data_IF_450339485868
#
_entry.id   IF_450339485868
#
_cell.length_a   1.000
_cell.length_b   1.000
_cell.length_c   1.000
_cell.angle_alpha   90.00
_cell.angle_beta   90.00
_cell.angle_gamma   90.00
#
_symmetry.space_group_name_H-M   'P 1'
#
loop_
_entity.id
_entity.type
_entity.pdbx_description
1 polymer ?
#
# COMPACT_ATOMS: atom_id res chain seq x y z
N UNK A 1 -6.29 -16.59 -18.95
CA UNK A 1 -7.98 -16.15 -17.85
C UNK A 1 -7.37 -15.42 -16.96
N UNK A 2 -8.14 -13.80 -17.16
CA UNK A 2 -7.84 -13.20 -15.79
C UNK A 2 -8.87 -13.80 -14.72
N UNK A 3 -8.04 -14.08 -13.20
CA UNK A 3 -8.56 -14.31 -12.39
C UNK A 3 -9.48 -13.15 -11.65
N UNK A 4 -11.10 -13.42 -11.48
CA UNK A 4 -11.79 -11.89 -11.30
C UNK A 4 -11.58 -11.99 -9.41
N UNK A 5 -11.80 -13.29 -9.03
CA UNK A 5 -11.79 -13.20 -7.63
C UNK A 5 -10.28 -13.42 -7.44
N UNK A 6 -10.02 -12.78 -5.98
CA UNK A 6 -8.56 -12.52 -5.44
C UNK A 6 -8.42 -12.72 -4.53
N UNK A 7 -7.94 -13.35 -3.81
CA UNK A 7 -7.40 -13.45 -2.41
C UNK A 7 -6.00 -12.96 -1.39
N UNK A 8 -6.46 -11.78 -1.11
CA UNK A 8 -5.38 -10.94 -0.68
C UNK A 8 -5.16 -10.59 0.81
N UNK A 9 -3.80 -11.47 1.20
CA UNK A 9 -3.01 -11.44 2.65
C UNK A 9 -2.92 -10.29 2.62
N UNK A 10 -2.93 -9.69 4.05
CA UNK A 10 -3.13 -8.28 4.47
C UNK A 10 -2.23 -8.77 5.54
N UNK A 11 -1.13 -8.44 5.76
CA UNK A 11 -0.06 -8.76 6.35
C UNK A 11 0.01 -7.32 7.14
N UNK A 12 -0.26 -7.66 8.63
CA UNK A 12 -0.25 -6.15 9.74
C UNK A 12 1.36 -6.62 10.48
N UNK A 13 2.16 -6.43 9.80
CA UNK A 13 3.71 -6.93 10.09
C UNK A 13 4.09 -6.14 11.58
N UNK A 14 4.46 -6.51 12.55
CA UNK A 14 5.66 -6.27 12.93
C UNK A 14 6.65 -5.56 13.26
N UNK A 15 6.85 -4.16 12.73
CA UNK A 15 8.05 -3.71 12.11
C UNK A 15 9.02 -2.70 13.70
N UNK A 16 10.22 -3.45 13.81
CA UNK A 16 11.29 -2.62 14.44
C UNK A 16 12.04 -1.33 13.96
N UNK A 17 12.30 -0.64 14.40
CA UNK A 17 13.37 0.71 14.46
C UNK A 17 14.79 -0.24 13.97
N UNK A 18 15.09 0.05 12.45
CA UNK A 18 16.95 -0.37 12.01
C UNK A 18 16.60 -1.77 12.66
N UNK A 19 16.00 -2.60 12.35
CA UNK A 19 16.10 -4.22 12.52
C UNK A 19 15.49 -4.96 11.39
N UNK A 20 16.30 -4.53 10.22
CA UNK A 20 15.85 -5.07 8.78
C UNK A 20 15.79 -6.53 8.55
N UNK A 21 17.26 -7.13 9.45
CA UNK A 21 17.00 -8.54 9.52
C UNK A 21 16.02 -9.39 10.10
N UNK A 22 15.36 -8.74 11.07
CA UNK A 22 14.32 -9.18 12.24
C UNK A 22 13.11 -8.79 11.44
N UNK A 23 12.46 -7.88 10.79
CA UNK A 23 11.38 -7.41 10.30
C UNK A 23 11.48 -8.06 8.88
N UNK A 24 12.26 -8.49 7.94
CA UNK A 24 12.71 -9.61 6.72
C UNK A 24 12.22 -10.72 7.13
N UNK A 25 12.83 -11.41 8.45
CA UNK A 25 11.96 -12.80 8.62
C UNK A 25 11.46 -12.50 8.88
N UNK A 26 10.06 -12.18 9.60
CA UNK A 26 8.74 -12.14 9.78
C UNK A 26 7.84 -11.58 8.00
N UNK A 27 8.88 -10.53 7.85
CA UNK A 27 7.98 -10.63 5.91
C UNK A 27 8.08 -11.63 5.54
N UNK A 28 9.36 -13.16 5.54
CA UNK A 28 8.84 -14.17 5.35
C UNK A 28 8.00 -15.25 5.58
N UNK A 29 7.94 -15.47 7.19
CA UNK A 29 6.52 -16.38 7.69
C UNK A 29 5.47 -15.69 7.26
N UNK A 30 5.56 -14.48 7.30
CA UNK A 30 4.02 -14.09 6.64
C UNK A 30 3.72 -14.23 5.51
N UNK A 31 4.77 -14.32 4.42
CA UNK A 31 4.50 -14.91 2.79
C UNK A 31 4.58 -16.50 2.88
N UNK A 32 4.92 -17.16 3.79
CA UNK A 32 4.82 -18.25 4.09
C UNK A 32 3.53 -19.09 4.53
N UNK A 33 2.97 -17.96 5.85
CA UNK A 33 1.31 -18.40 5.97
C UNK A 33 0.48 -18.13 5.30
N UNK A 34 0.43 -16.41 4.22
CA UNK A 34 0.15 -16.11 3.38
C UNK A 34 -0.39 -17.27 2.31
N UNK A 35 0.60 -18.21 1.82
CA UNK A 35 0.87 -18.91 0.55
C UNK A 35 -0.01 -20.40 1.24
N UNK A 36 0.47 -20.42 2.03
CA UNK A 36 -0.85 -21.59 2.78
C UNK A 36 -2.14 -21.12 2.99
N UNK A 37 -2.55 -20.31 2.95
CA UNK A 37 -3.83 -19.57 2.95
C UNK A 37 -4.27 -19.72 1.41
N UNK A 38 -3.48 -20.12 0.53
CA UNK A 38 -4.20 -19.88 -0.98
C UNK A 38 -4.33 -18.40 -1.13
N UNK A 39 -3.61 -17.35 -0.76
CA UNK A 39 -3.77 -16.21 -0.98
C UNK A 39 -2.43 -15.67 -2.30
N UNK A 40 -3.19 -15.12 -3.18
CA UNK A 40 -2.61 -14.90 -4.71
C UNK A 40 -1.76 -13.58 -4.33
N UNK A 41 -1.34 -12.62 -3.34
CA UNK A 41 -1.02 -11.40 -3.64
C UNK A 41 -1.29 -11.35 -1.74
N UNK A 42 0.49 -10.96 -1.53
CA UNK A 42 0.46 -10.50 -0.11
C UNK A 42 1.08 -9.01 -0.12
N UNK A 43 0.20 -8.56 0.62
CA UNK A 43 0.25 -6.85 0.90
C UNK A 43 1.03 -6.61 1.95
N UNK A 44 2.34 -5.86 1.88
CA UNK A 44 2.87 -5.89 3.73
C UNK A 44 3.15 -4.18 3.93
N UNK A 45 3.44 -3.65 4.81
CA UNK A 45 3.44 -2.26 5.06
C UNK A 45 4.58 -1.54 4.96
N UNK A 46 4.65 -0.06 5.03
CA UNK A 46 5.33 0.97 4.19
C UNK A 46 6.77 0.20 5.02
N UNK A 47 7.75 1.04 4.54
CA UNK A 47 9.34 1.09 5.28
C UNK A 47 9.48 -0.33 6.02
N UNK A 48 8.81 -0.80 5.74
CA UNK A 48 8.97 -2.47 6.60
C UNK A 48 10.40 -3.39 6.63
N UNK A 49 11.25 -2.90 6.29
CA UNK A 49 12.36 -3.07 6.34
C UNK A 49 13.40 -1.80 8.01
N UNK A 50 13.31 -0.63 7.69
CA UNK A 50 13.71 0.44 8.73
C UNK A 50 12.96 1.07 9.74
N UNK A 51 11.39 0.91 9.63
CA UNK A 51 10.54 1.60 9.77
C UNK A 51 10.56 3.19 9.72
N UNK A 52 8.96 3.85 9.12
CA UNK A 52 8.78 4.82 8.76
C UNK A 52 9.44 5.99 9.92
N UNK A 53 10.33 7.20 9.21
CA UNK A 53 10.95 8.08 9.58
C UNK A 53 12.15 7.56 10.26
N UNK A 54 12.47 6.49 10.44
CA UNK A 54 13.47 5.65 11.66
C UNK A 54 14.84 6.17 11.02
N UNK A 55 15.96 7.06 12.13
CA UNK A 55 17.10 7.41 11.42
C UNK A 55 17.81 6.62 10.79
N UNK A 56 18.09 5.36 11.19
CA UNK A 56 18.27 4.70 10.33
C UNK A 56 18.26 4.40 8.80
N UNK A 57 17.51 4.88 8.44
CA UNK A 57 17.18 5.23 6.87
C UNK A 57 17.86 5.96 6.30
N UNK A 58 19.04 6.90 6.70
CA UNK A 58 19.85 7.65 6.54
C UNK A 58 21.39 6.92 5.87
N UNK A 59 21.45 5.48 7.01
CA UNK A 59 23.04 4.86 6.73
C UNK A 59 22.28 3.32 6.19
N UNK A 60 21.30 3.13 6.61
CA UNK A 60 20.79 1.62 6.16
C UNK A 60 19.98 1.36 4.56
N UNK A 61 19.47 2.17 4.54
CA UNK A 61 18.86 2.40 3.32
C UNK A 61 19.46 0.93 1.86
N UNK A 62 18.52 0.69 1.00
CA UNK A 62 19.58 -0.30 0.21
C UNK A 62 19.08 0.41 -0.87
N UNK A 63 19.59 -0.27 -2.02
CA UNK A 63 18.80 0.21 -3.46
C UNK A 63 18.76 -0.79 -3.93
N UNK A 64 17.04 -0.62 -4.65
CA UNK A 64 15.89 -1.34 -5.31
C UNK A 64 16.17 -1.51 -6.80
N UNK A 65 16.94 -2.75 -7.45
CA UNK A 65 16.71 -3.77 -6.85
C UNK A 65 18.24 -4.08 -6.06
N UNK A 66 18.26 -4.96 -4.58
CA UNK A 66 19.28 -5.03 -3.35
C UNK A 66 19.23 -5.72 -2.45
N UNK A 67 19.72 -6.01 -1.54
CA UNK A 67 19.88 -6.58 -0.60
C UNK A 67 18.46 -7.25 0.22
N UNK A 68 17.62 -5.94 0.28
CA UNK A 68 16.43 -6.18 0.84
C UNK A 68 15.24 -6.66 0.00
N UNK A 69 15.10 -5.80 -1.04
CA UNK A 69 14.09 -6.35 -2.01
C UNK A 69 14.33 -7.37 -3.21
N UNK A 70 15.97 -8.22 -2.99
CA UNK A 70 16.17 -9.53 -3.19
C UNK A 70 15.84 -10.67 -2.60
N UNK A 71 16.16 -10.35 -1.27
CA UNK A 71 15.05 -11.60 -0.14
C UNK A 71 13.68 -11.43 -0.32
N UNK A 72 12.76 -9.93 -0.52
CA UNK A 72 11.14 -10.06 -1.01
C UNK A 72 11.04 -10.67 -2.26
N UNK A 73 11.81 -10.34 -2.88
CA UNK A 73 12.25 -11.25 -4.47
C UNK A 73 12.11 -12.94 -3.97
N UNK A 74 12.97 -13.53 -3.87
CA UNK A 74 13.11 -14.72 -2.85
C UNK A 74 12.46 -15.42 -2.06
N UNK A 75 11.26 -14.53 -1.60
CA UNK A 75 10.15 -15.03 -0.66
C UNK A 75 8.92 -15.18 -1.65
N UNK A 76 8.70 -14.35 -2.69
CA UNK A 76 7.58 -14.92 -3.51
C UNK A 76 7.51 -15.43 -4.09
N UNK A 77 9.33 -15.91 -5.04
CA UNK A 77 9.39 -17.16 -5.56
C UNK A 77 9.51 -18.39 -4.93
N UNK A 78 9.58 -18.70 -3.61
CA UNK A 78 9.67 -19.77 -2.97
C UNK A 78 8.63 -20.23 -2.30
N UNK A 79 7.72 -18.90 -2.29
CA UNK A 79 5.99 -19.30 -1.94
C UNK A 79 4.83 -19.51 -2.90
N UNK A 80 5.86 -19.07 -4.08
CA UNK A 80 4.61 -18.76 -5.15
C UNK A 80 3.47 -17.99 -5.00
N UNK A 81 3.98 -16.69 -4.70
CA UNK A 81 2.77 -15.49 -4.42
C UNK A 81 3.28 -14.00 -5.02
N UNK A 82 2.18 -13.12 -5.05
CA UNK A 82 2.75 -11.71 -5.29
C UNK A 82 2.89 -11.27 -4.35
N UNK A 83 3.80 -9.97 -3.83
CA UNK A 83 4.65 -9.68 -2.76
C UNK A 83 4.21 -8.49 -3.38
N UNK A 84 3.49 -7.77 -2.52
CA UNK A 84 3.77 -5.96 -2.11
C UNK A 84 4.29 -5.16 -1.12
N UNK A 85 5.17 -4.31 -0.98
CA UNK A 85 5.54 -3.99 0.26
C UNK A 85 6.12 -2.87 -0.17
N UNK A 86 6.03 -2.10 1.81
CA UNK A 86 7.30 -0.79 1.27
C UNK A 86 8.35 -1.05 1.93
N UNK A 87 9.29 -0.37 1.04
CA UNK A 87 10.82 -0.51 1.88
C UNK A 87 11.87 1.21 1.23
N UNK A 88 12.51 0.97 2.29
CA UNK A 88 13.95 2.55 2.28
C UNK A 88 14.77 2.46 1.46
N UNK A 89 14.32 3.00 0.08
CA UNK A 89 15.32 3.30 -1.24
C UNK A 89 16.47 3.74 -0.99
N UNK A 90 17.67 3.54 -1.35
CA UNK A 90 18.87 4.29 -2.02
C UNK A 90 18.92 4.31 -2.88
N UNK A 91 19.04 5.55 -3.33
CA UNK A 91 19.09 6.21 -5.12
C UNK A 91 20.30 7.09 -5.24
N UNK A 92 21.52 7.33 -5.45
CA UNK A 92 22.58 8.13 -5.37
C UNK A 92 22.46 8.69 -4.03
N UNK A 93 22.67 9.95 -3.70
CA UNK A 93 22.71 10.13 -2.69
C UNK A 93 21.10 10.95 -2.14
N UNK A 94 20.53 10.01 -2.47
CA UNK A 94 18.95 10.39 -2.31
C UNK A 94 18.50 9.22 -1.27
N UNK A 95 17.65 9.42 -0.63
CA UNK A 95 16.44 8.24 0.16
C UNK A 95 14.95 8.26 -0.03
N UNK A 96 14.18 7.47 -0.75
CA UNK A 96 13.10 7.36 -0.58
C UNK A 96 12.23 6.46 -0.53
N UNK A 97 11.16 6.84 0.34
CA UNK A 97 10.02 5.96 0.64
C UNK A 97 9.55 5.12 -0.86
N UNK A 98 10.08 3.43 -0.84
CA UNK A 98 9.41 3.36 -1.81
C UNK A 98 8.41 2.10 -1.59
N UNK A 99 7.78 1.65 -2.71
CA UNK A 99 7.13 0.43 -2.54
C UNK A 99 7.31 -0.48 -4.14
N UNK A 100 7.35 -2.04 -3.83
CA UNK A 100 7.62 -2.77 -4.91
C UNK A 100 6.53 -3.92 -4.63
N UNK A 101 5.75 -4.41 -6.13
CA UNK A 101 5.20 -5.10 -6.13
C UNK A 101 6.12 -6.29 -6.96
N UNK A 102 6.38 -7.13 -6.37
CA UNK A 102 7.09 -8.42 -7.18
C UNK A 102 5.92 -10.20 -7.48
N UNK A 103 6.12 -10.23 -8.90
CA UNK A 103 5.28 -11.58 -9.47
C UNK A 103 5.84 -12.54 -8.63
N UNK A 104 4.96 -13.54 -8.68
CA UNK A 104 5.42 -15.21 -8.11
C UNK A 104 6.87 -15.79 -8.77
N UNK A 105 7.54 -14.93 -10.25
CA UNK A 105 8.71 -15.70 -10.15
C UNK A 105 9.97 -15.02 -9.65
N UNK A 106 9.47 -13.61 -8.74
CA UNK A 106 10.48 -13.09 -8.05
C UNK A 106 10.83 -11.88 -8.71
N UNK A 107 10.21 -11.54 -9.51
CA UNK A 107 10.58 -10.39 -10.29
C UNK A 107 10.05 -9.13 -10.24
N UNK A 108 10.55 -8.08 -10.08
CA UNK A 108 9.75 -6.17 -9.83
C UNK A 108 9.37 -6.17 -10.71
N UNK A 109 8.03 -5.63 -10.63
CA UNK A 109 7.01 -5.49 -12.25
C UNK A 109 6.62 -4.29 -11.59
N UNK A 110 6.52 -3.59 -10.54
CA UNK A 110 6.50 -2.37 -10.36
C UNK A 110 7.15 -1.86 -9.03
N UNK A 111 7.67 -0.53 -9.38
CA UNK A 111 8.29 0.04 -8.21
C UNK A 111 7.77 1.72 -8.42
N UNK A 112 7.22 2.05 -7.16
CA UNK A 112 7.03 3.03 -6.69
C UNK A 112 7.60 4.24 -5.61
N UNK A 113 8.09 5.11 -6.13
CA UNK A 113 8.68 6.43 -5.21
C UNK A 113 7.50 7.30 -4.54
N UNK A 114 6.74 7.15 -3.19
CA UNK A 114 6.07 8.04 -2.70
C UNK A 114 6.19 9.61 -3.02
N UNK A 115 4.79 9.98 -3.39
CA UNK A 115 5.12 11.35 -4.14
C UNK A 115 4.33 12.20 -3.10
N UNK A 116 3.48 11.95 -2.12
CA UNK A 116 2.84 12.89 -0.96
C UNK A 116 4.25 12.66 0.41
N UNK A 117 5.27 13.03 0.30
CA UNK A 117 6.04 12.72 1.63
C UNK A 117 5.55 13.81 2.46
N UNK A 118 4.97 13.42 3.58
CA UNK A 118 4.76 14.51 4.95
C UNK A 118 5.86 15.33 5.19
N UNK A 119 5.56 16.91 5.58
CA UNK A 119 6.88 17.64 5.88
C UNK A 119 7.82 16.88 6.59
N UNK A 120 7.32 16.04 8.29
CA UNK A 120 7.75 15.75 9.11
C UNK A 120 8.97 14.74 8.42
N UNK A 121 8.45 13.91 7.34
CA UNK A 121 9.50 12.75 6.93
C UNK A 121 10.01 13.76 5.67
N UNK A 122 10.38 14.46 5.32
CA UNK A 122 11.19 15.35 3.85
C UNK A 122 12.71 15.44 4.58
N UNK A 123 12.79 14.98 5.75
CA UNK A 123 14.17 15.07 6.50
C UNK A 123 14.65 13.50 6.01
N UNK A 124 14.17 12.39 6.41
CA UNK A 124 14.22 11.27 5.41
C UNK A 124 13.98 10.88 4.50
N UNK A 125 12.99 11.35 3.74
CA UNK A 125 12.77 10.93 2.33
C UNK A 125 12.56 12.16 1.27
N UNK A 126 13.47 11.43 0.19
CA UNK A 126 12.95 12.65 -0.77
C UNK A 126 11.43 12.10 -1.64
N UNK A 127 11.00 13.47 -2.70
CA UNK A 127 9.34 13.31 -3.28
C UNK A 127 10.05 12.21 -4.46
N UNK A 128 8.75 11.58 -4.76
CA UNK A 128 8.98 10.57 -5.76
C UNK A 128 8.85 11.48 -6.95
N UNK A 129 8.28 11.11 -8.19
CA UNK A 129 8.03 11.45 -9.22
C UNK A 129 7.50 11.32 -10.60
N UNK A 130 6.86 10.23 -10.39
CA UNK A 130 6.70 9.11 -11.23
C UNK A 130 5.09 8.07 -10.98
N UNK A 131 4.18 7.95 -11.52
CA UNK A 131 3.31 6.98 -11.40
C UNK A 131 3.01 5.72 -12.59
N UNK A 132 3.02 4.58 -12.01
CA UNK A 132 2.18 3.55 -12.74
C UNK A 132 1.78 2.87 -12.39
N UNK A 133 1.10 1.76 -13.55
CA UNK A 133 0.41 0.90 -13.22
C UNK A 133 0.86 -0.55 -14.15
N UNK A 134 0.50 -1.74 -13.49
CA UNK A 134 0.77 -3.21 -14.22
C UNK A 134 -0.23 -3.68 -14.86
N UNK A 135 -0.42 -4.47 -15.68
CA UNK A 135 -0.86 -5.46 -16.25
C UNK A 135 -0.47 -7.28 -15.38
N UNK A 136 -1.41 -7.71 -14.54
CA UNK A 136 -1.13 -8.99 -13.89
C UNK A 136 -2.48 -10.25 -14.16
N UNK A 137 -2.35 -10.95 -13.78
CA UNK A 137 -3.45 -11.90 -13.80
C UNK A 137 -4.43 -11.58 -12.97
N UNK A 138 -4.67 -10.84 -12.05
CA UNK A 138 -5.00 -10.18 -11.32
C UNK A 138 -6.03 -8.80 -11.99
N UNK A 139 -6.34 -8.45 -12.93
CA UNK A 139 -6.34 -7.20 -13.71
C UNK A 139 -4.97 -6.22 -13.27
N UNK A 140 -5.10 -4.80 -13.65
CA UNK A 140 -4.86 -3.79 -13.42
C UNK A 140 -4.03 -3.26 -12.25
N UNK A 141 -2.83 -3.40 -11.61
CA UNK A 141 -2.62 -2.93 -9.99
C UNK A 141 -2.20 -2.15 -10.31
N UNK A 142 -2.44 -0.74 -9.29
CA UNK A 142 -1.30 0.75 -8.87
C UNK A 142 -1.10 0.32 -7.73
N UNK A 143 0.07 1.03 -7.37
CA UNK A 143 0.89 1.04 -5.94
C UNK A 143 0.72 2.79 -5.85
N UNK A 144 0.15 2.75 -4.44
CA UNK A 144 0.54 4.07 -3.74
C UNK A 144 1.15 3.70 -2.01
N UNK A 145 1.34 5.03 -1.81
CA UNK A 145 1.93 4.71 -0.43
C UNK A 145 1.02 5.74 0.49
N UNK A 146 0.42 5.09 1.88
CA UNK A 146 -0.17 5.59 2.85
C UNK A 146 -0.63 7.52 2.69
N UNK A 147 0.12 8.74 2.98
CA UNK A 147 -0.62 9.55 2.72
C UNK A 147 -0.72 9.99 1.45
N UNK A 148 -0.47 9.38 0.37
CA UNK A 148 -0.78 9.71 -1.00
C UNK A 148 -2.47 9.46 -1.13
N UNK A 149 -2.76 8.85 -0.19
CA UNK A 149 -4.45 8.68 0.00
C UNK A 149 -4.78 9.56 0.79
N UNK A 150 -4.58 10.76 1.27
CA UNK A 150 -4.88 11.81 1.79
C UNK A 150 -6.38 12.31 0.92
N UNK A 151 -6.86 12.85 1.54
CA UNK A 151 -7.99 13.64 1.15
C UNK A 151 -7.82 14.80 0.30
N UNK A 152 -6.62 15.50 0.44
CA UNK A 152 -5.61 16.23 -0.23
C UNK A 152 -5.02 15.78 -1.17
N UNK A 153 -5.26 15.17 -1.15
CA UNK A 153 -3.95 13.98 -2.29
C UNK A 153 -4.60 12.97 -3.22
N UNK A 154 -5.64 13.22 -2.93
CA UNK A 154 -7.17 12.01 -4.35
C UNK A 154 -6.47 12.30 -5.59
N UNK A 155 -5.50 13.39 -6.06
CA UNK A 155 -5.23 13.42 -7.52
C UNK A 155 -4.06 12.67 -7.64
N UNK A 156 -3.38 11.60 -7.08
CA UNK A 156 -2.74 10.55 -6.80
C UNK A 156 -3.43 8.78 -7.05
N UNK A 157 -4.71 8.89 -6.90
CA UNK A 157 -5.74 7.70 -6.89
C UNK A 157 -6.01 8.24 -8.12
N UNK A 158 -6.73 9.25 -8.34
CA UNK A 158 -7.56 9.94 -9.66
C UNK A 158 -6.43 9.31 -11.17
N UNK A 159 -5.26 9.51 -10.92
CA UNK A 159 -4.27 9.14 -12.01
C UNK A 159 -4.33 7.75 -11.73
N UNK A 160 -4.07 6.87 -11.04
CA UNK A 160 -4.23 5.64 -11.15
C UNK A 160 -4.81 4.80 -11.66
N UNK A 161 -6.24 5.39 -11.15
CA UNK A 161 -7.56 5.22 -11.79
C UNK A 161 -7.85 5.14 -13.39
N UNK A 162 -7.47 6.26 -13.73
CA UNK A 162 -7.28 6.61 -15.33
C UNK A 162 -6.23 6.05 -15.95
N UNK A 163 -4.97 5.45 -15.59
CA UNK A 163 -4.14 4.17 -16.20
C UNK A 163 -5.29 3.31 -16.14
N UNK A 164 -5.98 3.24 -15.43
CA UNK A 164 -7.00 1.77 -15.41
C UNK A 164 -6.73 1.36 -14.82
N UNK A 165 -6.09 1.02 -13.25
CA UNK A 165 -6.22 0.73 -11.93
C UNK A 165 -7.31 0.15 -11.63
N UNK A 166 -7.51 -1.08 -11.53
CA UNK A 166 -8.82 -1.53 -11.00
C UNK A 166 -8.16 -2.38 -9.64
N UNK A 167 -7.24 -2.42 -8.93
CA UNK A 167 -6.97 -2.44 -7.93
C UNK A 167 -5.53 -1.90 -7.41
N UNK A 168 -6.01 -0.91 -6.19
CA UNK A 168 -4.67 0.05 -5.67
C UNK A 168 -4.36 -0.85 -4.22
N UNK A 169 -2.90 -1.06 -4.33
CA UNK A 169 -2.29 -1.88 -3.02
C UNK A 169 -1.74 -0.49 -2.32
N UNK A 170 -1.89 -0.10 -0.93
CA UNK A 170 -1.22 0.93 -0.05
C UNK A 170 -0.66 0.64 0.58
N UNK A 171 0.61 0.05 0.92
CA UNK A 171 1.60 -0.29 2.21
C UNK A 171 1.23 0.95 2.43
N UNK A 172 1.55 1.02 4.46
CA UNK A 172 1.34 2.22 5.13
C UNK A 172 1.78 1.91 6.31
N UNK A 173 1.76 2.91 6.82
CA UNK A 173 2.62 3.12 8.93
C UNK A 173 1.32 4.14 9.02
N UNK A 174 0.38 3.73 9.60
CA UNK A 174 -0.25 4.30 10.45
C UNK A 174 -0.56 4.90 11.65
N UNK A 175 -0.33 6.05 12.70
CA UNK A 175 0.03 6.06 13.62
C UNK A 175 -1.21 6.57 14.28
N UNK A 176 -1.14 6.15 15.22
CA UNK A 176 -1.50 6.70 16.85
C UNK A 176 -1.20 7.64 17.84
N UNK A 177 -1.92 7.98 18.56
CA UNK A 177 -1.12 8.40 20.05
C UNK A 177 -1.25 7.23 20.86
N UNK A 178 -0.47 7.16 21.73
CA UNK A 178 0.14 6.17 22.88
C UNK A 178 -1.05 5.36 23.92
N UNK A 179 -1.80 6.50 24.00
CA UNK A 179 -2.81 6.88 24.57
C UNK A 179 -4.26 5.88 23.70
N UNK A 180 -4.13 6.36 22.63
CA UNK A 180 -5.12 5.03 22.22
C UNK A 180 -5.66 3.58 22.47
N UNK A 181 -6.81 3.39 22.83
CA UNK A 181 -7.52 1.88 23.62
C UNK A 181 -7.72 1.08 22.27
N UNK A 182 -8.00 -0.03 22.36
CA UNK A 182 -8.75 -0.93 21.18
C UNK A 182 -10.26 -0.60 20.98
N UNK A 183 -10.97 -0.22 22.33
CA UNK A 183 -12.25 0.03 22.74
C UNK A 183 -12.13 1.75 21.29
N UNK A 184 -11.55 2.20 21.00
CA UNK A 184 -11.30 3.62 20.04
C UNK A 184 -11.11 2.95 18.46
N UNK A 185 -12.16 4.01 17.77
CA UNK A 185 -11.71 3.54 16.16
C UNK A 185 -10.52 4.27 15.89
N UNK A 186 -9.36 3.67 15.78
CA UNK A 186 -7.85 4.57 15.59
C UNK A 186 -7.87 5.26 14.66
N UNK A 187 -8.59 5.68 13.77
CA UNK A 187 -8.29 6.39 12.17
C UNK A 187 -9.75 7.19 12.02
N UNK A 188 -10.82 6.47 12.34
CA UNK A 188 -12.50 7.55 12.07
C UNK A 188 -12.24 7.77 10.47
N UNK A 189 -12.60 8.88 10.16
CA UNK A 189 -12.96 8.38 8.46
C UNK A 189 -11.74 8.75 7.81
N UNK A 190 -10.54 9.35 8.43
CA UNK A 190 -9.50 9.53 7.73
C UNK A 190 -8.75 9.22 6.29
N UNK A 191 -9.18 7.44 6.40
CA UNK A 191 -8.46 6.33 5.18
C UNK A 191 -10.18 6.26 4.59
N UNK A 192 -10.65 5.79 5.21
CA UNK A 192 -12.34 5.09 5.10
C UNK A 192 -12.79 6.07 3.74
N UNK A 193 -12.78 7.65 4.03
CA UNK A 193 -13.57 8.36 3.13
C UNK A 193 -12.99 8.80 1.64
N UNK A 194 -11.25 8.93 2.16
CA UNK A 194 -10.63 8.86 0.28
C UNK A 194 -11.11 7.35 -0.51
N UNK A 195 -10.96 6.49 0.66
CA UNK A 195 -10.67 5.32 -0.21
C UNK A 195 -12.12 5.30 -0.89
N UNK A 196 -13.66 5.70 0.13
CA UNK A 196 -15.16 5.38 -0.41
C UNK A 196 -15.27 6.46 -2.01
N UNK A 197 -14.75 7.55 -1.44
CA UNK A 197 -14.71 8.29 -2.96
C UNK A 197 -14.33 7.52 -4.47
N UNK A 198 -12.64 7.20 -3.89
CA UNK A 198 -11.64 6.53 -5.21
C UNK A 198 -12.86 4.97 -5.74
N UNK A 199 -13.14 4.71 -4.59
CA UNK A 199 -13.68 3.21 -4.94
C UNK A 199 -15.09 3.45 -6.18
N UNK A 200 -15.65 4.61 -5.37
CA UNK A 200 -17.26 4.83 -5.30
C UNK A 200 -17.12 5.57 -7.15
N UNK A 201 -16.21 5.93 -7.34
CA UNK A 201 -16.08 7.10 -8.90
C UNK A 201 -15.32 5.96 -9.93
N UNK A 202 -14.74 5.18 -9.77
CA UNK A 202 -13.77 4.11 -10.67
C UNK A 202 -13.99 2.70 -10.22
N UNK A 203 -14.97 2.53 -9.25
CA UNK A 203 -15.47 1.23 -9.58
C UNK A 203 -13.80 0.33 -9.28
N UNK A 204 -13.03 0.51 -8.16
CA UNK A 204 -11.92 -0.32 -8.42
C UNK A 204 -12.18 -0.53 -6.57
N UNK A 205 -11.38 -1.56 -6.15
CA UNK A 205 -10.78 -1.83 -4.72
C UNK A 205 -9.08 -1.18 -4.39
N UNK A 206 -9.56 -0.29 -3.25
CA UNK A 206 -8.17 -0.25 -2.09
C UNK A 206 -7.94 -0.68 -1.15
N UNK A 207 -6.84 -1.21 -0.80
CA UNK A 207 -6.33 -2.58 0.22
C UNK A 207 -5.26 -1.52 0.47
N UNK A 208 -5.65 -1.00 2.29
CA UNK A 208 -4.21 -0.37 2.58
C UNK A 208 -3.61 -0.97 3.85
N UNK A 209 -2.49 -1.47 4.13
CA UNK A 209 -1.79 -2.12 5.09
C UNK A 209 -0.79 -1.53 5.97
N UNK A 210 -1.46 -1.36 7.01
CA UNK A 210 -0.39 -0.95 8.28
C UNK A 210 0.10 -1.62 9.49
N UNK A 211 1.60 -1.67 9.12
CA UNK A 211 2.20 -2.56 10.52
C UNK A 211 1.54 -2.41 12.16
N UNK A 212 2.07 -2.92 13.09
CA UNK A 212 1.90 -3.11 14.28
C UNK A 212 3.20 -2.43 14.62
N UNK A 213 3.23 -2.11 16.11
CA UNK A 213 3.96 -2.19 17.32
C UNK A 213 4.43 -0.29 17.35
N UNK A 214 5.13 -0.21 18.10
CA UNK A 214 5.45 1.29 19.09
C UNK A 214 7.00 1.85 18.17
N UNK A 215 6.12 3.05 17.89
CA UNK A 215 7.55 4.02 16.81
C UNK A 215 8.50 4.04 18.13
N UNK A 216 9.99 4.02 17.72
CA UNK A 216 11.54 4.02 18.86
C UNK A 216 12.60 5.23 17.73
N UNK A 217 12.58 5.92 18.33
CA UNK A 217 13.47 7.10 17.00
C UNK A 217 12.69 7.80 16.27
N UNK A 218 13.19 9.17 15.48
CA UNK A 218 12.30 9.85 14.85
C UNK A 218 11.29 10.88 15.48
N UNK A 219 10.77 11.09 14.48
CA UNK A 219 9.68 12.61 14.82
C UNK A 219 8.81 12.11 15.62
N UNK A 220 8.10 10.64 15.27
CA UNK A 220 7.34 9.49 15.62
C UNK A 220 7.45 8.94 17.02
N UNK A 221 8.37 9.49 17.72
CA UNK A 221 8.92 8.28 18.78
C UNK A 221 7.81 8.40 20.13
N UNK A 222 7.23 7.37 20.80
CA UNK A 222 6.01 7.33 22.10
C UNK A 222 4.87 7.46 20.89
N UNK A 223 4.79 7.36 19.56
CA UNK A 223 3.34 6.80 19.08
C UNK A 223 3.37 5.42 19.06
N UNK A 224 2.22 4.82 18.33
CA UNK A 224 2.10 3.24 17.98
C UNK A 224 1.42 3.35 16.77
N UNK A 225 1.55 1.94 16.26
CA UNK A 225 0.82 1.75 14.84
C UNK A 225 -0.09 0.36 15.22
N UNK A 226 -1.22 0.35 15.26
CA UNK A 226 -2.10 -1.02 15.66
C UNK A 226 -2.98 -1.79 15.05
N UNK A 227 -2.41 -2.24 13.54
CA UNK A 227 -2.94 -2.53 12.96
C UNK A 227 -4.52 -1.80 12.35
N UNK A 228 -5.10 -2.37 12.51
CA UNK A 228 -6.77 -2.21 11.59
C UNK A 228 -6.42 -1.64 10.19
N UNK A 229 -5.86 -2.46 9.16
CA UNK A 229 -6.15 -2.06 8.08
C UNK A 229 -6.97 -2.60 7.33
N UNK A 230 -7.07 -1.88 5.53
CA UNK A 230 -8.82 -2.22 5.03
C UNK A 230 -8.94 -2.49 4.27
N UNK A 231 -9.51 -3.31 3.59
CA UNK A 231 -9.80 -3.05 1.83
C UNK A 231 -11.73 -2.84 1.73
N UNK A 232 -11.39 -2.11 0.78
CA UNK A 232 -12.45 -1.01 0.88
C UNK A 232 -12.70 -0.74 -1.09
N UNK A 233 -14.14 -1.03 -1.49
CA UNK A 233 -14.78 -1.48 -2.94
C UNK A 233 -15.67 -0.08 -2.70
N UNK A 234 -16.42 0.13 -3.93
CA UNK A 234 -17.35 0.88 -3.76
C UNK A 234 -19.03 0.84 -2.88
N UNK A 235 -18.59 -0.61 -2.60
CA UNK A 235 -19.84 -0.69 -1.05
C UNK A 235 -19.62 -0.46 0.19
N UNK A 236 -18.19 -0.06 0.38
CA UNK A 236 -17.72 0.09 1.80
C UNK A 236 -16.72 -0.57 1.71
N UNK A 237 -16.53 -0.93 3.43
CA UNK A 237 -15.85 -2.02 3.89
C UNK A 237 -15.90 -3.21 3.49
N UNK A 238 -14.77 -3.81 3.21
CA UNK A 238 -15.08 -5.51 2.56
C UNK A 238 -14.65 -6.27 4.17
N UNK A 239 -13.45 -5.33 3.98
CA UNK A 239 -12.72 -6.19 5.58
C UNK A 239 -11.53 -5.02 6.20
N UNK A 240 -11.64 -5.27 7.58
CA UNK A 240 -10.93 -4.54 8.78
C UNK A 240 -10.23 -5.39 9.06
N UNK A 241 -8.63 -5.06 9.35
CA UNK A 241 -7.44 -5.49 10.54
C UNK A 241 -7.83 -5.46 11.56
N UNK A 242 -7.78 -6.47 12.82
CA UNK A 242 -7.95 -5.85 14.15
C UNK A 242 -6.68 -5.58 14.60
N UNK A 243 -7.23 -5.07 15.68
CA UNK A 243 -6.11 -4.21 16.67
C UNK A 243 -5.72 -4.84 17.14
N UNK A 244 -3.63 -4.47 17.14
CA UNK A 244 -3.22 -5.47 17.57
C UNK A 244 -1.47 -4.78 17.52
N UNK A 245 -1.25 -4.25 18.78
CA UNK A 245 0.29 -3.47 19.20
C UNK A 245 1.32 -4.10 19.23
N UNK A 246 1.72 -5.59 19.34
CA UNK A 246 2.57 -6.37 20.02
C UNK A 246 2.90 -7.39 18.65
N UNK A 247 2.51 -8.32 18.18
CA UNK A 247 2.31 -9.10 17.27
C UNK A 247 1.78 -9.06 15.88
N UNK A 248 2.76 -9.60 14.85
CA UNK A 248 1.68 -9.04 13.53
C UNK A 248 0.65 -10.18 13.15
N UNK A 249 -0.34 -10.18 12.36
CA UNK A 249 -1.34 -11.06 11.82
C UNK A 249 -1.28 -10.87 10.58
N UNK A 250 -2.17 -11.74 9.95
CA UNK A 250 -2.57 -11.91 8.78
C UNK A 250 -4.27 -12.07 8.46
N UNK A 251 -4.37 -10.57 7.79
CA UNK A 251 -6.07 -10.47 7.24
C UNK A 251 -6.37 -11.40 6.53
N UNK A 252 -7.85 -11.53 5.78
CA UNK A 252 -7.59 -12.40 4.47
C UNK A 252 -8.42 -11.42 4.06
N UNK A 253 -8.67 -10.76 2.63
CA UNK A 253 -9.39 -10.09 2.00
C UNK A 253 -9.81 -10.83 0.51
N UNK A 254 -10.90 -10.95 0.63
CA UNK A 254 -11.38 -11.75 -0.78
C UNK A 254 -12.23 -10.82 -1.43
N UNK A 255 -11.94 -10.50 -3.00
CA UNK A 255 -12.45 -9.23 -3.37
C UNK A 255 -12.32 -9.53 -5.23
N UNK A 256 -13.73 -9.18 -5.12
CA UNK A 256 -13.76 -9.45 -7.25
C UNK A 256 -13.37 -8.01 -7.66
N UNK A 257 -12.26 -8.14 -8.65
CA UNK A 257 -11.44 -7.53 -9.25
C UNK A 257 -12.24 -7.45 -10.51
N UNK A 258 -12.84 -6.36 -10.81
CA UNK A 258 -13.71 -6.45 -11.98
C UNK A 258 -13.25 -5.51 -13.52
N UNK A 259 -12.85 -5.86 -14.59
CA UNK A 259 -12.29 -5.90 -15.61
C UNK A 259 -12.94 -4.48 -16.13
N UNK A 260 -12.31 -3.11 -16.56
CA UNK A 260 -12.76 -2.39 -17.27
C UNK A 260 -11.30 -1.61 -18.27
N UNK A 261 -12.22 -1.19 -19.09
CA UNK A 261 -11.07 -0.47 -19.91
C UNK A 261 -11.25 0.89 -19.40
N UNK A 262 -9.87 1.26 -18.99
CA UNK A 262 -9.17 2.88 -19.12
C UNK A 262 -9.94 3.60 -19.56
N UNK A 263 -10.81 5.01 -19.19
CA UNK A 263 -11.65 5.40 -19.79
C UNK A 263 -11.09 7.44 -19.66
N UNK A 264 -10.96 7.42 -20.35
CA UNK A 264 -10.60 8.95 -19.88
C UNK A 264 -12.22 9.70 -19.33
N UNK A 265 -11.90 11.02 -18.93
CA UNK A 265 -12.95 12.05 -18.60
C UNK A 265 -14.27 12.02 -19.87
N UNK A 266 -15.48 11.54 -19.85
CA UNK A 266 -16.78 11.62 -20.35
C UNK A 266 -17.08 13.84 -20.39
N UNK A 267 -15.71 14.01 -21.21
CA UNK A 267 -16.27 15.36 -20.68
C UNK A 267 -17.74 15.90 -21.80
N UNK A 268 -18.51 15.19 -22.12
CA UNK A 268 -19.52 15.40 -23.23
C UNK A 268 -20.56 15.63 -21.45
N UNK A 269 -20.70 14.19 -20.86
CA UNK A 269 -21.43 14.64 -19.58
C UNK A 269 -21.66 15.76 -18.29
N UNK A 270 -20.23 15.97 -18.55
CA UNK A 270 -19.82 17.14 -17.78
C UNK A 270 -20.26 17.96 -18.32
N UNK A 271 -20.17 18.61 -19.45
CA UNK A 271 -20.44 19.91 -20.54
C UNK A 271 -21.69 19.69 -19.83
N UNK A 272 -23.04 18.88 -20.25
CA UNK A 272 -24.12 19.22 -20.21
C UNK A 272 -24.78 19.63 -18.61
N UNK A 273 -24.05 18.68 -17.87
CA UNK A 273 -24.18 19.30 -16.49
C UNK A 273 -23.87 20.85 -16.19
N UNK A 274 -23.32 20.93 -16.81
CA UNK A 274 -22.57 22.51 -16.71
C UNK A 274 -23.40 23.43 -17.76
N UNK A 275 -24.72 22.91 -18.25
CA UNK A 275 -25.49 23.82 -18.99
C UNK A 275 -24.87 24.13 -20.91
N UNK A 276 -24.16 23.40 -21.40
CA UNK A 276 -23.38 23.12 -22.08
C UNK A 276 -24.01 21.86 -23.04
N UNK A 277 -24.90 21.99 -24.00
CA UNK A 277 -25.59 21.08 -25.08
C UNK A 277 -24.50 20.41 -26.27
N UNK A 278 -24.14 19.35 -25.62
CA UNK A 278 -23.46 19.02 -27.18
C UNK A 278 -24.41 18.01 -27.77
N UNK A 279 -24.77 18.68 -28.94
CA UNK A 279 -25.57 18.06 -30.11
C UNK A 279 -24.67 16.28 -30.05
N UNK A 280 -25.88 15.10 -29.70
CA UNK A 280 -25.11 14.23 -29.53
C UNK A 280 -24.44 13.99 -31.16
N UNK A 281 -23.03 13.21 -30.67
CA UNK A 281 -22.77 12.59 -32.30
C UNK A 281 -22.39 11.14 -32.22
#
# INVERSE_FOLDING_TARGET
MNKNNVTIGMGQLLVEGGEPDRNLQRACEMAKEASRKGCDILLLPECLDLTWTHPSARMEAQPIPGPFSDKLCQFAKDYNIYICGGLTEKCNDKVYNAAILINNYGEIILKYRKINVLVCAQEFYSIGNSLSVVNTPFGIIGVNICSDNYIDSLEIGHTLARMGAQLILSPSSWTVDYSLTETEDPYGEKWLKPYSILSGLYDLVIISVTSVGYIVGGPYEGKKMVGCSMAVDKNGVIVKGVYNELTGNLVIAEINVVPRDAKGTDIGKMLNRKGYYSHEI
#
